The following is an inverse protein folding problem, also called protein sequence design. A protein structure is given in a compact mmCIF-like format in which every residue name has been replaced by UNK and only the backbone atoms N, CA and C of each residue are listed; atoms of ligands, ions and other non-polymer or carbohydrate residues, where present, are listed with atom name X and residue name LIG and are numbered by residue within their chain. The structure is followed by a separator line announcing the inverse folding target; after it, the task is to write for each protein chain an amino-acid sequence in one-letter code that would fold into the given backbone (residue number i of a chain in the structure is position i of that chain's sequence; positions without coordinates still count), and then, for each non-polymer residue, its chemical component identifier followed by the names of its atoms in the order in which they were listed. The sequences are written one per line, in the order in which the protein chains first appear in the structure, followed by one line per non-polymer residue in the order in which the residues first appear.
data_IF_027527260167
#
_entry.id   IF_027527260167
#
_cell.length_a   1.000
_cell.length_b   1.000
_cell.length_c   1.000
_cell.angle_alpha   90.00
_cell.angle_beta   90.00
_cell.angle_gamma   90.00
#
_symmetry.space_group_name_H-M   'P 1'
#
loop_
_entity.id
_entity.type
_entity.pdbx_description
1 polymer ?
#
# COMPACT_ATOMS: atom_id res chain seq x y z
N UNK A 1 6.13 63.49 -0.14
CA UNK A 1 5.34 62.64 0.26
C UNK A 1 5.31 61.66 -0.07
N UNK A 2 5.88 60.48 -0.11
CA UNK A 2 5.53 59.06 -0.70
C UNK A 2 4.23 58.62 -0.30
N UNK A 3 3.94 57.93 -1.69
CA UNK A 3 2.68 57.13 -1.97
C UNK A 3 2.92 56.46 -2.95
N UNK A 4 2.63 54.46 -2.83
CA UNK A 4 3.73 53.89 -3.55
C UNK A 4 2.83 53.30 -4.72
N UNK A 5 3.61 52.86 -5.64
CA UNK A 5 2.80 52.21 -6.55
C UNK A 5 2.35 50.73 -6.19
N UNK A 6 1.50 50.30 -6.36
CA UNK A 6 1.20 48.88 -6.04
C UNK A 6 0.24 48.23 -6.98
N UNK A 7 1.36 47.07 -7.74
CA UNK A 7 0.21 46.52 -9.31
C UNK A 7 0.21 45.36 -8.19
N UNK A 8 -0.98 44.74 -7.95
CA UNK A 8 -1.38 43.44 -7.63
C UNK A 8 -1.97 42.53 -8.50
N UNK A 9 -0.84 42.28 -8.96
CA UNK A 9 -1.28 40.80 -10.05
C UNK A 9 -2.58 40.14 -8.89
N UNK A 10 -3.54 39.67 -9.58
CA UNK A 10 -4.25 38.86 -8.66
C UNK A 10 -3.97 37.66 -10.06
N UNK A 11 -3.21 36.57 -9.52
CA UNK A 11 -3.49 35.12 -10.13
C UNK A 11 -3.93 34.43 -9.93
N UNK A 12 -5.14 33.89 -10.68
CA UNK A 12 -6.16 32.82 -10.79
C UNK A 12 -4.84 31.24 -10.52
N UNK A 13 -5.45 31.12 -9.52
CA UNK A 13 -5.39 29.62 -8.70
C UNK A 13 -6.00 28.91 -9.90
N UNK A 14 -6.25 28.35 -10.41
CA UNK A 14 -6.76 27.12 -10.69
C UNK A 14 -6.43 25.48 -9.37
N UNK A 15 -7.36 25.94 -8.61
CA UNK A 15 -7.41 24.14 -8.01
C UNK A 15 -7.97 23.59 -9.21
N UNK A 16 -6.81 22.81 -9.79
CA UNK A 16 -7.20 21.11 -10.79
C UNK A 16 -8.03 20.33 -9.42
N UNK A 17 -8.73 20.11 -9.13
CA UNK A 17 -9.49 19.34 -8.41
C UNK A 17 -9.34 18.09 -9.45
N UNK A 18 -8.08 17.27 -9.23
CA UNK A 18 -8.14 16.28 -9.53
C UNK A 18 -8.83 14.98 -9.15
N UNK A 19 -10.26 15.08 -9.68
CA UNK A 19 -11.30 13.82 -9.30
C UNK A 19 -10.84 12.44 -9.47
N UNK A 20 -10.50 11.33 -8.60
CA UNK A 20 -9.38 10.33 -8.61
C UNK A 20 -11.27 9.39 -9.08
N UNK A 21 -10.92 9.54 -10.43
CA UNK A 21 -12.25 8.93 -11.31
C UNK A 21 -11.68 7.21 -10.42
N UNK A 22 -12.51 6.69 -9.91
CA UNK A 22 -12.52 5.35 -9.51
C UNK A 22 -12.18 4.49 -10.82
N UNK A 23 -10.52 4.10 -10.06
CA UNK A 23 -10.04 3.14 -11.48
C UNK A 23 -10.68 2.08 -10.67
N UNK A 24 -11.70 1.24 -11.03
CA UNK A 24 -12.16 0.25 -10.73
C UNK A 24 -11.42 -1.18 -11.83
N UNK A 25 -11.17 -2.38 -10.97
CA UNK A 25 -10.02 -2.84 -11.79
C UNK A 25 -11.35 -4.32 -13.12
N UNK A 26 -10.92 -4.03 -13.79
CA UNK A 26 -12.27 -4.36 -14.88
C UNK A 26 -12.39 -5.83 -14.92
N UNK A 27 -13.26 -6.57 -15.00
CA UNK A 27 -13.85 -7.65 -14.95
C UNK A 27 -13.12 -8.56 -15.68
N UNK A 28 -12.25 -10.13 -15.26
CA UNK A 28 -11.57 -10.88 -16.06
C UNK A 28 -12.08 -10.97 -17.68
N UNK A 29 -11.66 -11.44 -18.65
CA UNK A 29 -12.74 -12.15 -19.44
C UNK A 29 -13.10 -13.51 -19.35
N UNK A 30 -14.07 -13.97 -19.81
CA UNK A 30 -15.40 -15.31 -19.69
C UNK A 30 -13.55 -16.46 -19.59
N UNK A 31 -14.01 -17.49 -18.47
CA UNK A 31 -13.54 -17.98 -18.36
C UNK A 31 -11.88 -17.73 -18.02
N UNK A 32 -11.21 -16.36 -17.57
CA UNK A 32 -10.59 -15.91 -17.12
C UNK A 32 -10.24 -15.91 -15.50
N UNK A 33 -9.62 -15.51 -14.62
CA UNK A 33 -9.26 -15.60 -13.66
C UNK A 33 -8.14 -14.33 -13.46
N UNK A 34 -8.02 -13.37 -12.87
CA UNK A 34 -6.82 -12.87 -11.99
C UNK A 34 -5.75 -13.48 -11.34
N UNK A 35 -4.51 -13.73 -11.64
CA UNK A 35 -3.51 -14.23 -11.50
C UNK A 35 -2.83 -13.36 -10.42
N UNK A 36 -2.65 -13.48 -9.09
CA UNK A 36 -1.66 -13.47 -7.75
C UNK A 36 -0.69 -14.21 -7.72
N UNK A 37 -0.22 -13.58 -6.85
CA UNK A 37 1.21 -15.08 -5.96
C UNK A 37 0.98 -14.44 -4.60
N UNK A 38 1.75 -15.19 -3.72
CA UNK A 38 2.09 -14.70 -2.37
C UNK A 38 3.71 -15.07 -2.42
N UNK A 39 4.37 -14.44 -1.76
CA UNK A 39 5.83 -14.30 -1.62
C UNK A 39 6.33 -15.21 -0.01
N UNK A 40 6.71 -15.67 -0.52
CA UNK A 40 7.43 -16.96 0.54
C UNK A 40 8.75 -16.85 0.76
N UNK A 41 8.90 -15.52 1.54
CA UNK A 41 10.54 -14.87 1.75
C UNK A 41 11.29 -16.20 2.97
N UNK A 42 12.33 -16.10 3.57
CA UNK A 42 12.75 -16.25 4.61
C UNK A 42 12.89 -15.40 5.88
N UNK A 43 12.22 -15.70 7.15
CA UNK A 43 12.23 -15.12 8.10
C UNK A 43 12.93 -15.07 9.36
N UNK A 44 13.41 -13.70 10.21
CA UNK A 44 14.34 -13.97 11.18
C UNK A 44 13.18 -13.58 12.32
N UNK A 45 13.76 -13.98 13.36
CA UNK A 45 13.17 -14.01 14.53
C UNK A 45 12.32 -12.17 15.05
N UNK A 46 13.54 -11.51 14.40
CA UNK A 46 13.15 -9.80 14.64
C UNK A 46 12.41 -9.26 13.28
N UNK A 47 12.54 -10.08 11.96
CA UNK A 47 11.64 -9.17 11.00
C UNK A 47 11.19 -10.56 9.93
N UNK A 48 9.85 -10.23 9.43
CA UNK A 48 8.82 -11.20 9.19
C UNK A 48 9.25 -10.50 7.17
N UNK A 49 9.99 -11.01 6.47
CA UNK A 49 9.92 -11.28 5.17
C UNK A 49 8.92 -11.91 4.48
N UNK A 50 8.30 -12.61 5.20
CA UNK A 50 7.65 -13.76 4.50
C UNK A 50 6.33 -12.79 4.12
N UNK A 51 5.90 -12.50 3.27
CA UNK A 51 4.50 -11.69 2.73
C UNK A 51 4.94 -9.80 2.73
N UNK A 52 6.41 -10.11 3.05
CA UNK A 52 6.79 -8.50 2.89
C UNK A 52 7.56 -7.87 1.59
N UNK A 53 8.71 -8.61 1.76
CA UNK A 53 10.06 -8.19 1.05
C UNK A 53 10.12 -9.00 -0.45
N UNK A 54 8.80 -8.62 -0.96
CA UNK A 54 8.96 -8.69 -2.90
C UNK A 54 9.45 -8.05 -3.04
N UNK A 55 10.41 -8.39 -4.74
CA UNK A 55 11.00 -7.20 -4.84
C UNK A 55 10.20 -7.58 -6.59
N UNK A 56 10.97 -6.81 -7.35
CA UNK A 56 10.49 -6.61 -8.85
C UNK A 56 11.04 -7.83 -9.63
N UNK A 57 12.54 -8.27 -9.14
CA UNK A 57 13.22 -9.31 -9.71
C UNK A 57 12.35 -10.55 -9.53
N UNK A 58 11.65 -10.55 -7.88
CA UNK A 58 11.63 -12.09 -7.52
C UNK A 58 9.68 -12.22 -8.52
N UNK A 59 9.46 -11.24 -8.90
CA UNK A 59 7.73 -11.20 -9.93
C UNK A 59 8.41 -11.79 -10.92
N UNK A 60 9.61 -11.32 -11.51
CA UNK A 60 9.83 -11.46 -12.77
C UNK A 60 10.21 -12.89 -13.16
N UNK A 61 11.20 -13.52 -12.05
CA UNK A 61 11.77 -14.80 -11.85
C UNK A 61 10.52 -15.94 -11.54
N UNK A 62 8.98 -15.95 -11.11
CA UNK A 62 8.31 -15.99 -10.74
C UNK A 62 7.40 -16.00 -11.98
N UNK A 63 7.32 -15.01 -12.65
CA UNK A 63 6.53 -15.31 -13.78
C UNK A 63 7.26 -15.89 -15.26
N UNK A 64 8.08 -15.73 -15.16
CA UNK A 64 9.32 -16.60 -15.82
C UNK A 64 9.28 -18.17 -15.92
N UNK A 65 9.05 -18.70 -14.74
CA UNK A 65 8.69 -19.89 -14.44
C UNK A 65 7.83 -20.40 -14.42
N UNK A 66 6.42 -19.65 -14.54
CA UNK A 66 5.25 -20.33 -14.67
C UNK A 66 4.71 -19.90 -16.29
N UNK A 67 5.46 -19.02 -16.75
CA UNK A 67 4.80 -18.94 -18.10
C UNK A 67 3.77 -17.69 -18.25
N UNK A 68 2.97 -17.16 -16.58
CA UNK A 68 1.91 -16.22 -16.75
C UNK A 68 2.49 -14.87 -16.21
N UNK A 69 1.45 -13.87 -16.21
CA UNK A 69 1.50 -12.83 -15.64
C UNK A 69 0.56 -12.56 -14.69
N UNK A 70 1.27 -11.94 -13.45
CA UNK A 70 1.00 -11.57 -12.74
C UNK A 70 -0.29 -10.40 -12.54
N UNK A 71 -1.77 -10.61 -11.86
CA UNK A 71 -2.48 -8.50 -12.02
C UNK A 71 -2.06 -8.04 -11.18
N UNK A 72 -1.72 -8.69 -9.67
CA UNK A 72 -1.91 -8.30 -8.30
C UNK A 72 -0.25 -8.95 -7.70
N UNK A 73 0.05 -8.03 -6.75
CA UNK A 73 1.36 -8.39 -6.04
C UNK A 73 0.74 -8.14 -4.58
N UNK A 74 0.42 -8.79 -3.96
CA UNK A 74 -0.28 -9.28 -2.38
C UNK A 74 1.67 -9.24 -1.60
N UNK A 75 1.34 -8.21 -0.63
CA UNK A 75 2.37 -8.03 0.14
C UNK A 75 1.76 -7.73 2.17
N UNK A 76 2.30 -8.25 3.20
CA UNK A 76 1.81 -7.27 4.34
C UNK A 76 2.28 -6.20 4.40
N UNK A 77 1.64 -5.37 5.27
CA UNK A 77 2.07 -4.15 5.83
C UNK A 77 2.09 -4.12 7.03
N UNK A 78 3.33 -3.96 8.03
CA UNK A 78 3.26 -4.34 9.73
C UNK A 78 3.29 -3.48 10.46
N UNK A 79 2.18 -2.93 11.18
CA UNK A 79 2.35 -1.82 12.29
C UNK A 79 2.92 -1.17 12.93
N UNK A 80 3.78 -3.50 13.64
CA UNK A 80 4.86 -2.99 14.29
C UNK A 80 5.95 -2.49 13.85
N UNK A 81 6.61 -2.63 12.45
CA UNK A 81 7.45 -2.14 12.05
C UNK A 81 7.54 -0.78 11.92
N UNK A 82 6.46 -0.40 10.56
CA UNK A 82 5.80 0.97 10.57
C UNK A 82 4.59 1.13 10.19
N UNK A 83 4.08 2.92 10.49
CA UNK A 83 2.45 2.88 10.58
C UNK A 83 2.34 3.75 9.17
N UNK A 84 3.68 3.87 8.17
CA UNK A 84 3.75 4.81 7.43
C UNK A 84 2.66 3.91 6.26
N UNK A 85 2.11 4.59 5.54
CA UNK A 85 1.92 4.16 4.08
C UNK A 85 2.49 3.44 3.13
N UNK A 86 3.29 2.26 2.93
CA UNK A 86 4.04 1.61 2.07
C UNK A 86 4.31 2.43 0.37
N UNK A 87 4.61 3.24 0.26
CA UNK A 87 4.44 3.65 -1.28
C UNK A 87 5.46 4.02 -1.99
N UNK A 88 6.54 3.30 -1.78
CA UNK A 88 7.66 2.83 -2.02
C UNK A 88 7.51 1.91 -3.23
N UNK A 89 6.89 0.28 -2.10
CA UNK A 89 6.34 -0.76 -2.60
C UNK A 89 5.43 -0.41 -3.61
N UNK A 90 4.07 -0.07 -3.28
CA UNK A 90 2.79 0.32 -4.12
C UNK A 90 3.45 1.11 -5.75
N UNK A 91 4.58 1.51 -5.27
CA UNK A 91 4.78 2.91 -6.58
C UNK A 91 5.39 1.55 -7.71
N UNK A 92 6.75 0.53 -7.53
CA UNK A 92 7.30 0.12 -8.34
C UNK A 92 6.01 -0.70 -8.78
N UNK A 93 5.26 -1.51 -7.61
CA UNK A 93 4.54 -2.68 -8.35
C UNK A 93 3.65 -1.62 -9.66
N UNK A 94 2.99 -0.74 -9.78
CA UNK A 94 2.17 0.49 -10.35
C UNK A 94 3.38 0.51 -11.43
N UNK A 95 4.70 0.75 -11.34
CA UNK A 95 5.32 0.73 -12.05
C UNK A 95 5.51 -0.45 -13.45
N UNK A 96 5.69 -2.00 -12.49
CA UNK A 96 5.18 -2.72 -13.42
C UNK A 96 4.02 -3.24 -13.81
N UNK A 97 3.09 -2.25 -14.47
CA UNK A 97 1.63 -2.03 -14.41
C UNK A 97 0.75 -3.35 -13.99
N UNK A 98 0.99 -3.54 -12.40
CA UNK A 98 0.18 -4.25 -11.81
C UNK A 98 -0.39 -3.85 -10.58
N UNK A 99 -1.16 -4.09 -9.68
CA UNK A 99 -2.25 -3.91 -9.13
C UNK A 99 -1.27 -4.09 -7.30
N UNK A 100 -1.13 -3.60 -6.69
CA UNK A 100 -0.74 -3.43 -5.22
C UNK A 100 -1.95 -3.99 -4.50
N UNK A 101 -1.92 -5.09 -3.75
CA UNK A 101 -2.59 -5.43 -3.00
C UNK A 101 -2.36 -5.69 -1.53
N UNK A 102 -1.85 -4.81 -0.41
CA UNK A 102 -1.68 -4.19 0.65
C UNK A 102 -2.57 -4.75 1.50
N UNK A 103 -1.90 -6.04 2.40
CA UNK A 103 -2.47 -6.55 3.57
C UNK A 103 -1.73 -6.06 4.63
N UNK A 104 -2.63 -4.68 5.65
CA UNK A 104 -2.36 -3.76 6.75
C UNK A 104 -2.26 -5.26 7.33
N UNK A 105 -1.66 -5.44 8.38
CA UNK A 105 -1.62 -6.29 9.40
C UNK A 105 -1.22 -5.69 10.96
N UNK A 106 -2.45 -5.23 11.87
CA UNK A 106 -2.53 -4.58 13.12
C UNK A 106 -1.77 -5.57 14.10
N UNK A 107 -0.53 -6.07 14.33
CA UNK A 107 -0.48 -6.87 14.83
C UNK A 107 0.58 -6.46 15.84
N UNK A 108 1.26 -6.58 17.08
CA UNK A 108 2.39 -5.90 17.96
C UNK A 108 3.64 -6.55 17.51
N UNK A 109 3.61 -7.51 17.12
CA UNK A 109 5.05 -8.21 16.72
C UNK A 109 4.93 -9.54 15.78
N UNK A 110 5.83 -9.97 15.78
CA UNK A 110 5.87 -10.73 14.67
C UNK A 110 4.82 -12.32 15.20
N UNK A 111 4.83 -12.65 16.58
CA UNK A 111 4.60 -13.59 17.13
C UNK A 111 3.19 -14.02 17.04
N UNK A 112 2.68 -15.09 16.81
CA UNK A 112 1.43 -15.45 16.34
C UNK A 112 0.61 -16.08 17.63
N UNK A 113 -0.87 -16.62 17.76
CA UNK A 113 -1.46 -17.10 18.33
C UNK A 113 -1.41 -16.78 20.20
N UNK A 114 -1.33 -15.81 19.99
CA UNK A 114 -1.29 -14.98 21.47
C UNK A 114 -2.27 -13.56 21.18
N UNK A 115 -2.94 -13.29 22.46
CA UNK A 115 -3.67 -11.91 22.42
C UNK A 115 -3.06 -10.75 22.48
N UNK A 116 -3.19 -10.40 21.18
CA UNK A 116 -3.07 -8.83 20.54
C UNK A 116 -3.70 -7.37 21.16
N UNK A 117 -2.73 -7.07 22.07
CA UNK A 117 -2.83 -6.09 23.55
C UNK A 117 -2.60 -4.44 22.63
N UNK A 118 -1.75 -3.90 21.35
CA UNK A 118 -2.09 -2.82 21.30
C UNK A 118 -3.13 -2.76 20.42
N UNK A 119 -3.08 -3.48 19.24
CA UNK A 119 -4.61 -3.36 18.50
C UNK A 119 -5.16 -3.60 18.32
N UNK A 120 -5.85 -3.87 19.85
CA UNK A 120 -7.25 -4.96 20.14
C UNK A 120 -8.34 -4.13 19.59
N UNK A 121 -9.44 -5.11 19.64
CA UNK A 121 -10.57 -4.64 18.74
C UNK A 121 -10.90 -3.20 19.99
N UNK A 122 -11.17 -3.51 20.71
CA UNK A 122 -11.48 -2.35 21.51
C UNK A 122 -11.01 -1.03 21.53
N UNK A 123 -9.68 -0.96 21.73
CA UNK A 123 -9.15 0.47 21.03
C UNK A 123 -9.06 0.65 19.14
N UNK A 124 -9.63 -0.27 18.79
CA UNK A 124 -10.08 0.02 17.22
C UNK A 124 -11.48 0.60 17.49
N UNK A 125 -12.23 0.24 18.09
CA UNK A 125 -13.35 0.83 18.46
C UNK A 125 -13.25 1.49 18.96
N UNK A 126 -12.87 2.41 19.70
CA UNK A 126 -12.58 3.51 20.70
C UNK A 126 -11.97 4.28 19.63
N UNK A 127 -11.67 4.33 18.60
CA UNK A 127 -10.58 5.63 17.57
C UNK A 127 -9.20 5.27 17.64
N UNK A 128 -8.73 5.04 18.67
CA UNK A 128 -7.71 5.09 19.30
C UNK A 128 -6.28 5.46 17.70
N UNK A 129 -6.56 4.31 16.77
CA UNK A 129 -5.76 4.41 15.68
C UNK A 129 -6.19 5.40 14.45
N UNK A 130 -7.24 6.02 14.63
CA UNK A 130 -8.32 6.85 13.15
C UNK A 130 -7.03 7.92 12.69
N UNK A 131 -6.79 8.48 13.32
CA UNK A 131 -5.18 9.35 12.72
C UNK A 131 -4.22 8.72 12.48
N UNK A 132 -4.08 7.39 12.89
CA UNK A 132 -2.96 6.72 11.58
C UNK A 132 -3.74 6.59 10.75
N UNK A 133 -4.97 5.90 10.90
CA UNK A 133 -5.69 5.15 9.51
C UNK A 133 -6.40 6.51 8.64
N UNK A 134 -5.94 7.78 8.92
CA UNK A 134 -6.59 8.86 7.67
C UNK A 134 -4.99 9.43 7.40
N UNK A 135 -3.66 8.91 7.98
CA UNK A 135 -2.68 9.03 7.59
C UNK A 135 -2.16 8.17 6.67
N UNK A 136 -2.16 7.05 6.56
CA UNK A 136 -2.06 5.60 5.73
C UNK A 136 -3.38 6.01 4.71
#
# INVERSE_FOLDING_TARGET
MKKFLCRLLLGLVCVAHIHAESAHVAVPPAGKLYHGFYWGGIGTDEHDPTEHDVTPNDVAQYEQAIGKRTAWIYFSDNWFESRKFPAAMCSWIRELKKIPYVRLMLRSTVDQRHSEKTFSLQKIIAGDFDADLRAW
#
